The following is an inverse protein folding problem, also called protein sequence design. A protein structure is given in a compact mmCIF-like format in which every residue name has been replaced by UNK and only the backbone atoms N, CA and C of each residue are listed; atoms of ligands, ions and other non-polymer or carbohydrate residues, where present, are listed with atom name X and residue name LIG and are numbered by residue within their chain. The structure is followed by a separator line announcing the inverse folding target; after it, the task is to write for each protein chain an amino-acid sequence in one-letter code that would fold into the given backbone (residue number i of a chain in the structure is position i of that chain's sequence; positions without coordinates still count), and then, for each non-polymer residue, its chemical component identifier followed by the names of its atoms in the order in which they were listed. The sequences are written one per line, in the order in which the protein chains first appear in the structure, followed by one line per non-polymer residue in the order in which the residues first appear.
data_IF_350950208248
#
_entry.id   IF_350950208248
#
_cell.length_a   1.000
_cell.length_b   1.000
_cell.length_c   1.000
_cell.angle_alpha   90.00
_cell.angle_beta   90.00
_cell.angle_gamma   90.00
#
_symmetry.space_group_name_H-M   'P 1'
#
loop_
_entity.id
_entity.type
_entity.pdbx_description
1 polymer ?
#
# COMPACT_ATOMS: atom_id res chain seq x y z
N UNK A 1 -11.33 -2.91 -19.88
CA UNK A 1 -11.81 -3.92 -19.15
C UNK A 1 -10.64 -4.87 -18.42
N UNK A 2 -10.48 -5.92 -19.65
CA UNK A 2 -9.68 -7.03 -19.16
C UNK A 2 -8.67 -6.96 -18.22
N UNK A 3 -8.00 -5.55 -18.85
CA UNK A 3 -6.83 -5.08 -18.08
C UNK A 3 -7.29 -4.64 -16.53
N UNK A 4 -7.89 -3.75 -15.95
CA UNK A 4 -8.06 -3.47 -15.40
C UNK A 4 -8.94 -4.83 -14.00
N UNK A 5 -9.55 -5.57 -15.13
CA UNK A 5 -9.82 -7.31 -14.11
C UNK A 5 -8.46 -7.28 -13.36
N UNK A 6 -7.80 -7.87 -14.48
CA UNK A 6 -6.75 -8.19 -14.08
C UNK A 6 -5.37 -7.57 -12.84
N UNK A 7 -5.57 -6.10 -13.11
CA UNK A 7 -5.04 -5.71 -12.01
C UNK A 7 -5.86 -5.69 -10.61
N UNK A 8 -7.06 -5.80 -10.86
CA UNK A 8 -7.97 -6.08 -8.99
C UNK A 8 -7.57 -7.39 -8.80
N UNK A 9 -7.57 -8.49 -9.62
CA UNK A 9 -7.01 -9.67 -9.00
C UNK A 9 -5.56 -9.58 -8.91
N UNK A 10 -4.95 -9.30 -9.22
CA UNK A 10 -3.71 -8.99 -8.96
C UNK A 10 -3.05 -8.36 -7.70
N UNK A 11 -3.89 -6.72 -7.50
CA UNK A 11 -3.78 -6.43 -6.22
C UNK A 11 -4.57 -7.49 -5.13
N UNK A 12 -5.38 -8.21 -5.37
CA UNK A 12 -6.54 -8.86 -4.38
C UNK A 12 -5.35 -9.79 -3.84
N UNK A 13 -4.32 -11.00 -5.02
CA UNK A 13 -3.90 -12.10 -4.32
C UNK A 13 -2.96 -11.26 -3.83
N UNK A 14 -2.24 -10.32 -3.40
CA UNK A 14 -1.02 -9.67 -2.88
C UNK A 14 -1.49 -9.32 -1.49
N UNK A 15 -2.65 -9.50 -1.08
CA UNK A 15 -2.87 -9.46 0.36
C UNK A 15 -2.59 -11.40 1.27
N UNK A 16 -2.22 -11.90 0.08
CA UNK A 16 -2.04 -13.77 0.61
C UNK A 16 -1.14 -13.02 1.96
N UNK A 17 0.38 -12.88 0.96
CA UNK A 17 1.86 -12.55 1.49
C UNK A 17 1.86 -11.76 2.95
N UNK A 18 0.80 -10.96 2.52
CA UNK A 18 0.64 -9.73 3.48
C UNK A 18 0.02 -10.38 5.20
N UNK A 19 -1.15 -11.29 4.48
CA UNK A 19 -1.30 -11.78 5.84
C UNK A 19 -0.71 -12.86 6.67
N UNK A 20 0.33 -13.41 6.16
CA UNK A 20 1.29 -14.13 6.52
C UNK A 20 2.14 -13.58 7.40
N UNK A 21 3.19 -12.45 7.22
CA UNK A 21 3.42 -11.37 7.57
C UNK A 21 3.23 -10.52 8.54
N UNK A 22 1.85 -10.14 9.02
CA UNK A 22 0.86 -9.69 10.06
C UNK A 22 0.95 -10.72 11.24
N UNK A 23 0.68 -12.05 10.65
CA UNK A 23 0.29 -13.08 11.60
C UNK A 23 1.99 -13.67 12.20
N UNK A 24 2.95 -13.66 11.40
CA UNK A 24 4.30 -13.47 12.23
C UNK A 24 4.77 -12.87 12.78
N UNK A 25 4.04 -11.30 13.08
CA UNK A 25 4.80 -10.15 14.53
C UNK A 25 5.29 -9.25 13.50
N UNK A 26 5.67 -9.28 12.08
CA UNK A 26 6.30 -8.37 11.64
C UNK A 26 6.03 -7.31 11.52
N UNK A 27 7.06 -6.32 11.45
CA UNK A 27 7.52 -4.87 12.41
C UNK A 27 6.64 -4.10 10.68
N UNK A 28 5.46 -3.13 10.84
CA UNK A 28 5.17 -2.74 9.52
C UNK A 28 5.98 -2.34 8.73
N UNK A 29 7.20 -1.15 9.19
CA UNK A 29 8.22 -1.10 9.20
C UNK A 29 9.07 -1.83 8.28
N UNK A 30 9.71 -2.40 8.64
CA UNK A 30 10.48 -3.79 8.29
C UNK A 30 9.71 -4.40 6.83
N UNK A 31 7.89 -4.63 7.10
CA UNK A 31 7.00 -5.12 5.54
C UNK A 31 8.03 -4.34 4.99
N UNK A 32 7.32 -2.84 4.97
CA UNK A 32 6.87 -1.96 3.60
C UNK A 32 8.64 -1.81 3.08
N UNK A 33 9.62 -1.71 3.90
CA UNK A 33 11.13 -1.59 3.28
C UNK A 33 11.36 -3.02 2.38
N UNK A 34 10.88 -3.85 2.82
CA UNK A 34 11.08 -5.37 1.89
C UNK A 34 10.58 -5.60 0.81
N UNK A 35 9.09 -5.05 1.09
CA UNK A 35 8.37 -5.17 -0.38
C UNK A 35 8.55 -3.59 -1.29
N UNK A 36 9.22 -2.84 -0.95
CA UNK A 36 9.55 -1.85 -1.38
C UNK A 36 10.75 -1.64 -2.30
N UNK A 37 11.55 -2.81 -1.19
CA UNK A 37 12.82 -3.17 -2.49
C UNK A 37 12.45 -4.28 -3.39
N UNK A 38 11.48 -5.29 -3.23
CA UNK A 38 11.25 -6.18 -3.80
C UNK A 38 10.45 -5.61 -5.36
N UNK A 39 9.41 -4.95 -4.80
CA UNK A 39 9.00 -3.59 -5.80
C UNK A 39 9.75 -3.03 -6.92
N UNK A 40 10.28 -2.41 -6.21
CA UNK A 40 11.58 -1.88 -6.85
C UNK A 40 12.52 -2.75 -7.77
N UNK A 41 12.95 -3.58 -7.32
CA UNK A 41 13.73 -4.69 -8.49
C UNK A 41 13.27 -5.37 -9.53
N UNK A 42 11.47 -5.76 -9.10
CA UNK A 42 10.82 -6.44 -10.50
C UNK A 42 10.37 -5.31 -11.44
N UNK A 43 9.89 -4.30 -10.80
CA UNK A 43 9.98 -2.76 -11.54
C UNK A 43 10.97 -2.62 -12.70
N UNK A 44 12.35 -2.74 -12.25
CA UNK A 44 13.25 -2.35 -13.16
C UNK A 44 13.77 -3.69 -13.90
N UNK A 45 13.58 -5.18 -13.56
CA UNK A 45 13.69 -6.09 -14.18
C UNK A 45 12.79 -6.14 -15.16
N UNK A 46 11.66 -5.64 -15.09
CA UNK A 46 10.34 -5.44 -15.94
C UNK A 46 10.90 -4.00 -17.30
N UNK A 47 11.14 -3.42 -16.60
CA UNK A 47 11.42 -2.09 -17.35
C UNK A 47 13.02 -2.44 -18.11
N UNK A 48 14.10 -3.25 -17.79
CA UNK A 48 14.88 -3.60 -18.51
C UNK A 48 14.60 -4.82 -19.65
N UNK A 49 13.70 -5.66 -19.35
CA UNK A 49 13.30 -6.62 -20.33
C UNK A 49 12.30 -5.85 -21.63
N UNK A 50 11.26 -4.78 -21.21
CA UNK A 50 10.45 -4.43 -21.61
C UNK A 50 10.75 -3.30 -22.75
N UNK A 51 12.00 -2.82 -22.60
CA UNK A 51 12.75 -1.71 -23.39
C UNK A 51 14.03 -2.12 -24.28
N UNK A 52 13.93 -3.38 -24.11
CA UNK A 52 15.28 -4.12 -24.30
C UNK A 52 16.91 -3.58 -23.80
N UNK A 53 16.70 -3.58 -22.99
CA UNK A 53 17.98 -3.42 -22.13
C UNK A 53 17.99 -2.06 -21.67
N UNK A 54 19.43 -1.97 -20.78
CA UNK A 54 19.74 -0.88 -19.36
C UNK A 54 19.77 0.11 -20.45
N UNK A 55 20.56 0.27 -21.29
CA UNK A 55 20.61 1.35 -21.86
C UNK A 55 19.60 2.24 -22.55
N UNK A 56 18.48 1.78 -23.52
CA UNK A 56 17.76 2.54 -23.58
C UNK A 56 16.94 2.96 -22.38
N UNK A 57 16.89 2.02 -21.54
CA UNK A 57 15.86 2.73 -19.95
C UNK A 57 16.84 3.72 -19.29
N UNK A 58 18.42 3.75 -19.38
CA UNK A 58 18.93 5.10 -19.00
C UNK A 58 18.67 6.16 -19.80
N UNK A 59 18.55 6.06 -21.53
CA UNK A 59 18.62 7.32 -22.30
C UNK A 59 17.25 7.85 -21.85
N UNK A 60 15.89 7.01 -21.18
CA UNK A 60 14.70 7.54 -21.21
C UNK A 60 14.31 8.34 -20.06
N UNK A 61 15.22 7.92 -18.93
CA UNK A 61 15.64 8.84 -17.67
C UNK A 61 16.20 9.63 -17.65
N UNK A 62 17.16 9.80 -18.43
CA UNK A 62 17.98 10.95 -18.81
C UNK A 62 17.37 12.37 -19.48
N UNK A 63 16.24 11.42 -20.44
CA UNK A 63 15.66 12.66 -21.23
C UNK A 63 14.23 13.10 -19.87
N UNK A 64 13.69 12.77 -19.24
CA UNK A 64 13.06 12.41 -18.48
C UNK A 64 13.35 13.29 -17.28
N UNK A 65 14.60 13.47 -16.90
CA UNK A 65 15.50 13.84 -15.85
C UNK A 65 14.42 15.08 -15.11
N UNK A 66 14.04 15.88 -15.48
CA UNK A 66 13.31 16.97 -15.22
C UNK A 66 12.00 17.09 -14.13
N UNK A 67 11.31 15.67 -14.29
CA UNK A 67 9.94 14.68 -13.74
C UNK A 67 10.71 13.81 -12.88
N UNK A 68 11.82 13.66 -12.82
CA UNK A 68 12.46 12.75 -11.93
C UNK A 68 12.33 12.64 -10.22
N UNK A 69 12.29 14.08 -10.13
CA UNK A 69 12.54 14.81 -8.62
C UNK A 69 10.36 14.28 -8.27
N UNK A 70 9.75 14.89 -9.11
CA UNK A 70 8.16 14.44 -9.29
C UNK A 70 7.59 13.10 -8.86
N UNK A 71 8.02 12.30 -9.79
CA UNK A 71 7.84 10.85 -9.56
C UNK A 71 8.52 10.40 -8.11
N UNK A 72 9.51 10.86 -7.86
CA UNK A 72 10.45 10.60 -6.50
C UNK A 72 8.87 10.73 -5.25
N UNK A 73 9.02 11.95 -5.54
CA UNK A 73 8.17 12.99 -4.36
C UNK A 73 6.91 12.23 -4.63
N UNK A 74 6.14 11.73 -5.40
CA UNK A 74 4.89 11.35 -5.30
C UNK A 74 5.24 9.66 -4.76
N UNK A 75 6.08 9.06 -5.29
CA UNK A 75 6.53 7.96 -4.73
C UNK A 75 6.87 7.94 -3.21
N UNK A 76 7.41 9.07 -2.27
CA UNK A 76 7.87 9.45 -1.28
C UNK A 76 6.00 9.35 -0.22
N UNK A 77 5.28 10.37 -0.87
CA UNK A 77 4.20 10.36 -0.30
C UNK A 77 3.39 9.21 -0.01
N UNK A 78 3.24 8.59 -1.18
CA UNK A 78 2.51 7.04 -1.65
C UNK A 78 3.10 5.97 -0.16
N UNK A 79 4.05 6.03 0.03
CA UNK A 79 5.26 4.99 0.75
C UNK A 79 4.72 5.28 2.70
N UNK A 80 4.34 6.78 2.91
CA UNK A 80 3.82 7.26 4.04
C UNK A 80 2.67 6.65 4.13
N UNK A 81 1.88 7.06 3.01
CA UNK A 81 0.31 6.52 3.12
C UNK A 81 0.49 5.04 2.95
N UNK A 82 1.45 4.20 2.36
CA UNK A 82 1.20 2.61 2.65
C UNK A 82 1.05 2.31 4.49
N UNK A 83 2.64 2.63 4.49
CA UNK A 83 2.93 2.53 5.91
C UNK A 83 1.60 2.91 7.07
N UNK A 84 1.19 3.62 6.84
CA UNK A 84 -0.34 3.94 7.86
C UNK A 84 -1.38 2.98 7.03
N UNK A 85 -1.61 2.58 6.17
CA UNK A 85 -1.94 1.53 5.95
C UNK A 85 -1.86 0.04 6.57
N UNK A 86 -0.43 -0.01 6.60
CA UNK A 86 0.13 -1.14 7.23
C UNK A 86 -0.24 -1.30 8.79
N UNK A 87 0.21 -0.56 8.92
CA UNK A 87 -0.20 -0.26 10.92
C UNK A 87 -1.93 -0.28 11.01
N UNK A 88 -2.54 0.50 10.27
CA UNK A 88 -4.09 -0.45 10.05
C UNK A 88 -4.29 -1.57 9.65
N UNK A 89 -3.68 -1.51 8.70
CA UNK A 89 -4.20 -3.71 8.26
C UNK A 89 -3.89 -4.42 9.87
N UNK A 90 -2.81 -3.81 10.49
CA UNK A 90 -2.65 -4.57 11.07
C UNK A 90 -2.69 -4.83 12.74
N UNK A 91 -3.72 -3.83 13.30
CA UNK A 91 -4.39 -3.60 14.13
C UNK A 91 -5.78 -3.21 14.23
N UNK A 92 -6.66 -3.24 12.95
CA UNK A 92 -7.69 -3.69 12.67
C UNK A 92 -8.55 -4.67 11.66
N UNK A 93 -7.45 -5.42 11.31
CA UNK A 93 -7.72 -6.19 10.03
C UNK A 93 -8.09 -5.73 8.88
N UNK A 94 -7.52 -6.34 7.97
CA UNK A 94 -7.60 -6.17 6.47
C UNK A 94 -8.81 -6.29 5.91
N UNK A 95 -9.84 -6.80 6.64
CA UNK A 95 -11.31 -6.76 6.26
C UNK A 95 -12.11 -5.20 6.51
N UNK A 96 -11.16 -4.69 7.00
CA UNK A 96 -11.79 -3.25 7.46
C UNK A 96 -10.68 -2.27 7.58
N UNK A 97 -9.36 -2.74 6.83
CA UNK A 97 -8.59 -1.42 6.56
C UNK A 97 -8.15 -1.22 5.32
N UNK A 98 -8.31 -2.08 4.56
CA UNK A 98 -8.59 -1.79 3.13
C UNK A 98 -9.25 -1.19 2.65
N UNK A 99 -10.95 -1.39 2.73
CA UNK A 99 -12.17 -0.78 2.30
C UNK A 99 -11.64 0.91 3.01
N UNK A 100 -11.16 0.89 4.17
CA UNK A 100 -11.32 2.37 4.42
C UNK A 100 -10.27 2.74 4.01
N UNK A 101 -8.60 2.40 3.65
CA UNK A 101 -7.76 2.84 2.67
C UNK A 101 -8.34 3.54 1.16
N UNK A 102 -9.16 2.59 0.66
CA UNK A 102 -9.28 2.53 -0.47
C UNK A 102 -10.37 4.00 -0.62
N UNK A 103 -10.40 4.82 0.61
CA UNK A 103 -11.33 6.20 0.63
C UNK A 103 -10.29 6.90 0.22
N UNK A 104 -8.98 6.73 0.19
CA UNK A 104 -7.71 7.87 -1.13
C UNK A 104 -8.07 7.99 -2.26
N UNK A 105 -9.66 7.30 -3.29
CA UNK A 105 -9.60 7.39 -4.59
C UNK A 105 -10.40 8.69 -4.31
N UNK A 106 -11.23 8.95 -3.35
CA UNK A 106 -11.87 9.79 -3.32
C UNK A 106 -10.95 11.51 -3.49
N UNK A 107 -9.97 11.31 -3.09
CA UNK A 107 -8.84 12.64 -2.88
C UNK A 107 -8.53 12.47 -4.62
N UNK A 108 -8.30 11.75 -5.15
CA UNK A 108 -8.11 11.42 -6.81
C UNK A 108 -9.36 12.25 -7.43
N UNK A 109 -10.34 11.47 -7.35
CA UNK A 109 -11.77 12.07 -7.62
C UNK A 109 -11.56 13.92 -7.57
N UNK A 110 -11.33 14.05 -6.17
CA UNK A 110 -11.45 15.63 -5.92
C UNK A 110 -10.66 16.71 -6.78
N UNK A 111 -9.28 15.96 -7.02
CA UNK A 111 -7.89 16.75 -7.54
C UNK A 111 -8.35 16.43 -9.28
N UNK A 112 -9.07 15.36 -9.75
CA UNK A 112 -8.86 15.44 -10.94
C UNK A 112 -10.30 16.41 -11.30
N UNK A 113 -11.51 16.47 -10.19
CA UNK A 113 -12.45 17.19 -10.69
C UNK A 113 -12.53 18.65 -10.19
N UNK A 114 -11.83 18.93 -9.26
CA UNK A 114 -11.23 20.39 -8.91
C UNK A 114 -10.06 20.98 -9.41
N UNK A 115 -9.20 20.54 -9.77
CA UNK A 115 -7.64 20.76 -9.81
C UNK A 115 -7.50 21.02 -11.85
N UNK A 116 -7.67 19.47 -12.24
CA UNK A 116 -7.59 18.92 -13.65
C UNK A 116 -8.75 19.58 -14.40
N UNK A 117 -9.93 19.75 -13.81
CA UNK A 117 -11.13 19.92 -14.41
C UNK A 117 -11.94 18.57 -15.89
N UNK A 118 -10.98 17.98 -15.40
CA UNK A 118 -11.43 16.34 -15.57
C UNK A 118 -13.17 16.01 -15.95
N UNK A 119 -13.97 16.85 -14.82
CA UNK A 119 -15.40 16.89 -15.07
C UNK A 119 -16.01 17.86 -16.03
N UNK A 120 -15.28 18.72 -16.05
CA UNK A 120 -15.62 20.26 -17.14
C UNK A 120 -16.18 19.50 -18.61
N UNK A 121 -15.54 18.28 -19.24
CA UNK A 121 -16.09 18.16 -20.71
C UNK A 121 -16.96 16.74 -20.42
N UNK A 122 -17.23 16.37 -19.36
CA UNK A 122 -18.68 14.95 -19.39
C UNK A 122 -19.66 15.84 -18.79
N UNK A 123 -20.98 14.63 -19.28
CA UNK A 123 -22.44 14.79 -19.47
C UNK A 123 -22.93 15.07 -18.21
N UNK A 124 -23.51 15.94 -17.60
CA UNK A 124 -24.48 16.29 -16.27
C UNK A 124 -24.89 14.43 -15.60
N UNK A 125 -25.06 13.78 -16.45
CA UNK A 125 -25.63 12.26 -16.46
C UNK A 125 -24.09 11.44 -15.47
N UNK A 126 -23.10 11.91 -16.38
CA UNK A 126 -21.47 11.08 -15.39
C UNK A 126 -21.47 11.64 -14.38
N UNK A 127 -21.37 13.05 -14.34
CA UNK A 127 -21.41 13.92 -13.07
C UNK A 127 -22.03 13.41 -11.92
N UNK A 128 -23.16 13.01 -12.08
CA UNK A 128 -24.03 12.60 -10.47
C UNK A 128 -23.74 11.04 -10.62
N UNK A 129 -23.13 10.14 -11.71
CA UNK A 129 -22.70 8.57 -11.77
C UNK A 129 -21.63 8.60 -11.36
N UNK A 130 -20.40 9.66 -11.06
CA UNK A 130 -19.12 9.85 -10.53
C UNK A 130 -19.57 9.86 -8.90
N UNK A 131 -19.97 10.97 -8.64
CA UNK A 131 -20.52 11.51 -7.51
C UNK A 131 -21.43 10.76 -6.46
N UNK A 132 -22.16 10.42 -7.18
CA UNK A 132 -23.05 9.15 -6.25
C UNK A 132 -22.67 7.79 -6.17
N UNK A 133 -21.67 7.49 -7.20
CA UNK A 133 -20.67 6.31 -6.74
C UNK A 133 -19.60 6.27 -6.01
N UNK A 134 -18.90 7.32 -6.12
CA UNK A 134 -17.76 7.81 -4.69
C UNK A 134 -18.84 7.69 -3.14
N UNK A 135 -19.96 8.77 -3.29
CA UNK A 135 -20.97 8.92 -1.75
C UNK A 135 -21.04 7.37 -1.52
N UNK A 136 -21.73 6.58 -2.49
CA UNK A 136 -22.22 4.85 -1.88
C UNK A 136 -20.37 4.33 -1.71
N UNK A 137 -19.33 4.21 -1.84
CA UNK A 137 -18.39 3.52 -2.21
C UNK A 137 -17.46 4.32 -0.21
N UNK A 138 -17.91 5.64 0.03
CA UNK A 138 -17.43 6.06 1.19
C UNK A 138 -18.59 5.67 2.21
N UNK A 139 -19.65 5.78 1.84
CA UNK A 139 -20.80 4.77 2.87
C UNK A 139 -20.59 3.10 3.42
N UNK A 140 -20.29 2.82 2.34
CA UNK A 140 -20.65 1.44 2.31
C UNK A 140 -18.65 1.15 3.07
N UNK A 141 -17.46 1.50 2.73
CA UNK A 141 -16.52 1.68 3.78
C UNK A 141 -16.35 2.29 5.01
N UNK A 142 -16.97 3.20 5.27
CA UNK A 142 -17.72 3.46 6.46
C UNK A 142 -18.82 2.76 7.57
N UNK A 143 -19.56 2.28 6.53
CA UNK A 143 -20.40 0.57 7.16
C UNK A 143 -19.45 -0.18 7.64
N UNK A 144 -18.71 -0.67 6.68
CA UNK A 144 -17.44 -1.79 7.06
C UNK A 144 -16.57 -1.63 8.52
N UNK A 145 -16.06 -0.42 7.99
CA UNK A 145 -15.30 -0.39 9.37
C UNK A 145 -15.57 -0.09 10.79
N UNK A 146 -17.02 0.80 10.78
CA UNK A 146 -17.97 0.86 11.89
C UNK A 146 -18.46 -0.29 12.56
N UNK A 147 -18.70 -1.69 11.46
CA UNK A 147 -19.31 -2.96 12.07
C UNK A 147 -18.53 -3.47 12.96
N UNK A 148 -19.71 -3.68 14.06
CA UNK A 148 -18.84 -4.61 15.05
C UNK A 148 -19.02 -6.51 14.78
N UNK A 149 -17.73 -6.50 15.26
CA UNK A 149 -17.90 -8.21 15.04
C UNK A 149 -18.42 -9.08 15.75
N UNK A 150 -19.80 -9.76 15.33
CA UNK A 150 -20.59 -10.72 16.23
C UNK A 150 -19.74 -11.76 17.02
N UNK A 151 -20.10 -12.43 17.73
CA UNK A 151 -19.19 -13.90 18.13
C UNK A 151 -19.04 -14.71 17.99
N UNK A 152 -20.09 -14.92 16.77
CA UNK A 152 -19.71 -16.29 15.53
C UNK A 152 -18.38 -15.85 14.98
N UNK A 153 -18.18 -14.03 14.53
CA UNK A 153 -17.25 -13.94 13.97
C UNK A 153 -15.83 -13.78 14.50
N UNK A 154 -15.76 -13.69 15.60
CA UNK A 154 -14.87 -13.86 16.66
C UNK A 154 -14.41 -15.18 16.82
N UNK A 155 -15.21 -16.18 16.43
CA UNK A 155 -14.83 -18.12 16.85
C UNK A 155 -14.46 -18.44 15.65
N UNK A 156 -15.27 -17.77 14.46
CA UNK A 156 -14.48 -17.93 13.02
C UNK A 156 -13.32 -17.51 12.78
N UNK A 157 -12.98 -16.30 13.30
CA UNK A 157 -11.43 -15.68 13.00
C UNK A 157 -10.40 -16.71 13.75
N UNK A 158 -10.53 -17.16 15.27
CA UNK A 158 -9.85 -17.87 15.94
C UNK A 158 -9.95 -19.23 15.02
N UNK A 159 -10.65 -19.81 14.60
CA UNK A 159 -10.35 -20.62 13.96
C UNK A 159 -9.64 -20.65 12.70
N UNK A 160 -9.43 -19.38 12.04
CA UNK A 160 -8.77 -19.23 10.86
C UNK A 160 -7.30 -18.95 11.05
N UNK A 161 -7.06 -18.23 12.03
CA UNK A 161 -6.06 -17.83 13.07
C UNK A 161 -4.91 -18.96 13.59
N UNK A 162 -5.95 -20.52 13.59
CA UNK A 162 -5.48 -21.59 14.34
C UNK A 162 -4.66 -22.45 12.87
N UNK A 163 -5.66 -22.45 11.87
CA UNK A 163 -5.71 -22.65 10.37
C UNK A 163 -4.28 -22.71 10.40
N UNK A 164 -4.66 -21.27 10.21
CA UNK A 164 -2.85 -20.27 9.04
C UNK A 164 -1.86 -20.52 10.21
N UNK A 165 -1.62 -20.60 11.30
CA UNK A 165 -0.23 -20.91 12.19
C UNK A 165 -0.20 -22.41 12.28
N UNK A 166 -0.84 -23.36 11.76
CA UNK A 166 -0.07 -24.51 11.91
C UNK A 166 0.29 -24.68 10.32
N UNK A 167 -0.46 -23.85 9.25
CA UNK A 167 0.03 -23.85 7.74
C UNK A 167 1.43 -23.68 7.89
N UNK A 168 1.65 -22.33 8.50
CA UNK A 168 3.30 -21.46 8.34
C UNK A 168 4.10 -21.92 9.60
N UNK A 169 3.26 -23.04 10.51
CA UNK A 169 4.46 -23.43 11.43
C UNK A 169 4.80 -21.85 12.49
N UNK A 170 3.71 -21.32 13.13
CA UNK A 170 3.54 -20.06 13.57
C UNK A 170 2.93 -20.40 14.82
N UNK A 171 3.66 -19.89 16.15
CA UNK A 171 3.29 -20.10 17.38
C UNK A 171 1.49 -19.29 17.52
N UNK A 172 0.97 -20.45 17.73
CA UNK A 172 -0.48 -19.78 18.02
C UNK A 172 -1.17 -18.89 18.80
N UNK A 173 -0.58 -19.05 20.32
CA UNK A 173 -0.56 -18.50 21.49
C UNK A 173 0.11 -16.81 21.38
N UNK A 174 1.19 -16.59 20.61
CA UNK A 174 2.11 -15.72 20.09
C UNK A 174 1.05 -14.74 18.69
N UNK A 175 0.75 -15.49 17.98
CA UNK A 175 -0.28 -14.48 17.40
C UNK A 175 -1.32 -14.11 17.81
N UNK A 176 -2.00 -14.64 19.03
CA UNK A 176 -2.69 -14.53 19.67
C UNK A 176 -2.51 -12.66 20.07
N UNK A 177 -1.63 -13.13 20.63
CA UNK A 177 -1.19 -12.21 21.72
C UNK A 177 -0.56 -10.36 21.17
N UNK A 178 0.15 -11.08 19.76
CA UNK A 178 0.34 -9.99 19.13
C UNK A 178 -0.90 -8.85 18.33
N UNK A 179 -1.94 -9.87 18.41
CA UNK A 179 -3.44 -9.15 17.96
C UNK A 179 -4.04 -8.30 18.79
N UNK A 180 -4.11 -8.70 20.52
CA UNK A 180 -4.31 -8.47 21.52
C UNK A 180 -3.78 -7.00 21.79
N UNK A 181 -2.70 -6.78 21.42
CA UNK A 181 -2.08 -5.16 21.58
C UNK A 181 -1.19 -4.89 22.90
N UNK A 182 -1.57 -6.53 23.43
CA UNK A 182 -0.59 -6.53 24.77
C UNK A 182 0.62 -6.33 24.77
N UNK A 183 1.54 -5.32 25.08
CA UNK A 183 3.13 -4.96 24.60
C UNK A 183 3.93 -6.37 24.99
N UNK A 184 4.29 -7.28 23.67
CA UNK A 184 4.94 -8.45 23.99
C UNK A 184 6.85 -7.96 24.02
N UNK A 185 7.15 -8.85 24.74
CA UNK A 185 8.72 -8.35 24.73
C UNK A 185 8.84 -8.42 23.14
N UNK A 186 10.40 -7.60 22.90
CA UNK A 186 10.72 -7.46 21.70
C UNK A 186 10.75 -8.77 21.36
N UNK A 187 10.17 -9.79 20.26
CA UNK A 187 10.77 -10.92 19.78
C UNK A 187 12.01 -10.14 18.58
N UNK A 188 13.08 -11.26 18.40
CA UNK A 188 13.94 -11.11 17.11
C UNK A 188 13.11 -10.70 16.13
N UNK A 189 11.67 -11.30 15.68
CA UNK A 189 10.79 -10.94 14.42
C UNK A 189 10.30 -9.48 14.45
N UNK A 190 9.71 -9.16 15.57
CA UNK A 190 9.14 -7.35 16.01
C UNK A 190 10.09 -6.16 15.38
N UNK A 191 11.69 -6.74 16.12
CA UNK A 191 12.85 -5.60 16.14
C UNK A 191 12.91 -5.23 15.11
N UNK A 192 13.27 -3.83 14.84
CA UNK A 192 13.41 -3.44 13.79
C UNK A 192 15.17 -3.46 13.38
N UNK A 193 15.51 -3.67 11.98
CA UNK A 193 16.28 -4.27 11.44
C UNK A 193 17.26 -3.07 11.33
N UNK A 194 18.71 -3.20 10.96
CA UNK A 194 19.47 -2.03 11.02
C UNK A 194 19.38 -1.82 9.51
N UNK A 195 19.39 -2.32 8.77
CA UNK A 195 18.76 -2.10 7.09
C UNK A 195 17.83 -1.60 6.87
N UNK A 196 16.84 -1.49 7.82
CA UNK A 196 15.73 -0.96 7.73
C UNK A 196 15.77 0.64 7.64
N UNK A 197 16.79 1.12 8.35
CA UNK A 197 17.60 2.31 8.82
C UNK A 197 18.36 3.33 7.50
N UNK A 198 19.39 2.07 7.26
CA UNK A 198 19.93 2.49 5.92
C UNK A 198 19.52 2.94 5.19
N UNK A 199 18.18 1.79 4.32
CA UNK A 199 17.64 2.03 3.88
C UNK A 199 16.74 3.33 4.06
N UNK A 200 16.10 3.43 4.48
CA UNK A 200 15.38 5.16 5.20
C UNK A 200 16.49 6.30 4.41
N UNK A 201 17.57 6.13 5.02
CA UNK A 201 18.42 6.84 5.09
C UNK A 201 19.14 7.01 3.41
N UNK A 202 19.26 6.03 3.08
CA UNK A 202 19.91 6.39 1.52
C UNK A 202 18.66 6.42 0.91
N UNK A 203 17.40 6.59 1.11
CA UNK A 203 16.15 6.93 0.48
C UNK A 203 15.88 8.61 0.17
N UNK A 204 15.99 8.85 1.65
CA UNK A 204 16.29 10.49 1.84
C UNK A 204 17.15 11.00 1.24
N UNK A 205 18.55 10.28 1.67
CA UNK A 205 19.78 11.34 0.74
C UNK A 205 19.34 11.26 -0.84
N UNK A 206 19.14 10.30 -1.27
CA UNK A 206 18.22 10.06 -2.77
C UNK A 206 17.39 11.36 -3.00
N UNK A 207 16.86 11.70 -2.17
CA UNK A 207 15.27 12.56 -2.39
C UNK A 207 15.88 13.76 -1.80
N UNK A 208 17.01 14.18 -1.16
CA UNK A 208 17.64 15.38 -0.97
C UNK A 208 18.63 15.54 -2.58
N UNK A 209 19.15 14.73 -3.02
CA UNK A 209 20.16 14.50 -3.88
C UNK A 209 18.85 15.43 -5.31
N UNK A 210 17.58 14.86 -5.46
CA UNK A 210 17.10 14.79 -6.36
C UNK A 210 16.43 16.19 -6.42
N UNK A 211 16.17 16.76 -5.10
CA UNK A 211 15.27 17.62 -4.52
C UNK A 211 16.37 19.50 -5.00
N UNK A 212 17.43 19.12 -5.40
CA UNK A 212 18.82 20.58 -5.52
C UNK A 212 18.59 19.86 -6.81
N UNK A 213 18.04 19.19 -7.62
CA UNK A 213 18.48 18.97 -9.06
C UNK A 213 16.96 19.53 -10.07
N UNK A 214 16.21 19.35 -8.65
CA UNK A 214 14.23 19.48 -9.40
C UNK A 214 14.62 21.26 -10.07
N UNK A 215 14.27 21.36 -11.25
CA UNK A 215 13.41 22.35 -11.79
C UNK A 215 12.45 22.76 -11.58
N UNK A 216 11.87 24.00 -11.27
CA UNK A 216 10.39 24.61 -10.62
C UNK A 216 9.90 23.85 -12.67
N UNK A 217 8.40 23.22 -12.50
CA UNK A 217 7.83 23.69 -13.35
C UNK A 217 7.32 25.01 -14.18
N UNK A 218 8.09 25.12 -15.08
CA UNK A 218 7.93 26.87 -15.92
C UNK A 218 6.01 26.48 -16.21
#
# INVERSE_FOLDING_TARGET
ILAALGASLMWGTMYVPYRKAYLSGMNPLSFVTVFTVGELGTVILLAVSLRGGIHPLVAELQMAHSAVFWLFLGGFCWVIGDLFQQYSTKYIGISRAIPLSNTNQLWGLAWGALVFGELAFTDALHHVLVVAGSIIMLLGALLISTSAAGSEEHASTHLAIARECDRYSLNHSRVLQAQTGIDMEETPATRRRWWDYVIAIVACCIFVVLAFGAQRPT
#
